data_IF_483659445650
#
_entry.id   IF_483659445650
#
_cell.length_a   1.000
_cell.length_b   1.000
_cell.length_c   1.000
_cell.angle_alpha   90.00
_cell.angle_beta   90.00
_cell.angle_gamma   90.00
#
_symmetry.space_group_name_H-M   'P 1'
#
loop_
_entity.id
_entity.type
_entity.pdbx_description
1 polymer ?
#
# COMPACT_ATOMS: atom_id res chain seq x y z
N UNK A 1 -9.11 34.43 -7.81
CA UNK A 1 -7.39 34.32 -7.18
C UNK A 1 -6.63 34.54 -8.89
N UNK A 2 -5.33 34.71 -8.27
CA UNK A 2 -4.32 34.91 -9.36
C UNK A 2 -3.57 33.85 -9.40
N UNK A 3 -3.73 32.54 -10.18
CA UNK A 3 -3.31 31.24 -10.19
C UNK A 3 -1.28 31.49 -10.43
N UNK A 4 -1.16 32.83 -11.71
CA UNK A 4 0.01 32.66 -12.42
C UNK A 4 0.87 33.29 -11.02
N UNK A 5 0.15 34.26 -10.16
CA UNK A 5 1.65 34.62 -9.15
C UNK A 5 1.61 33.73 -7.77
N UNK A 6 0.58 32.48 -7.94
CA UNK A 6 0.96 31.01 -6.86
C UNK A 6 2.05 30.73 -7.86
N UNK A 7 2.22 30.26 -8.83
CA UNK A 7 3.03 29.62 -9.91
C UNK A 7 4.53 30.09 -9.98
N UNK A 8 4.29 31.38 -9.67
CA UNK A 8 6.05 32.03 -9.39
C UNK A 8 6.36 31.59 -7.95
N UNK A 9 6.00 31.25 -7.07
CA UNK A 9 6.44 30.86 -5.95
C UNK A 9 7.53 29.04 -6.12
N UNK A 10 8.70 29.40 -5.32
CA UNK A 10 9.70 28.66 -5.36
C UNK A 10 9.33 27.09 -5.39
N UNK A 11 8.56 27.04 -4.65
CA UNK A 11 7.58 25.55 -3.82
C UNK A 11 6.80 24.73 -5.12
N UNK A 12 6.44 25.82 -5.72
CA UNK A 12 5.59 25.33 -6.56
C UNK A 12 6.35 25.34 -7.91
N UNK A 13 7.26 26.00 -8.31
CA UNK A 13 7.97 25.98 -9.35
C UNK A 13 8.74 24.77 -9.37
N UNK A 14 9.25 24.40 -8.21
CA UNK A 14 10.40 23.29 -8.45
C UNK A 14 9.87 21.79 -8.44
N UNK A 15 8.20 21.48 -8.26
CA UNK A 15 7.50 20.60 -8.48
C UNK A 15 7.26 20.74 -9.64
N UNK A 16 6.92 21.71 -10.84
CA UNK A 16 7.00 21.22 -11.96
C UNK A 16 8.20 21.02 -12.54
N UNK A 17 9.10 21.81 -12.19
CA UNK A 17 10.59 21.32 -12.52
C UNK A 17 10.92 20.30 -12.49
N UNK A 18 11.04 19.51 -11.53
CA UNK A 18 10.99 17.93 -10.84
C UNK A 18 10.30 17.04 -12.19
N UNK A 19 8.49 17.45 -12.23
CA UNK A 19 8.48 16.44 -13.19
C UNK A 19 9.16 16.71 -14.78
N UNK A 20 8.98 17.75 -15.07
CA UNK A 20 9.80 18.16 -16.24
C UNK A 20 11.18 17.16 -16.55
N UNK A 21 11.89 17.25 -15.49
CA UNK A 21 13.09 16.53 -15.36
C UNK A 21 12.65 15.28 -15.55
N UNK A 22 11.86 14.63 -14.31
CA UNK A 22 11.53 13.16 -14.24
C UNK A 22 11.25 12.06 -15.81
N UNK A 23 10.17 13.10 -16.33
CA UNK A 23 9.45 13.04 -17.50
C UNK A 23 10.35 12.69 -19.01
N UNK A 24 11.39 13.57 -19.13
CA UNK A 24 12.77 13.60 -19.57
C UNK A 24 13.93 12.70 -19.76
N UNK A 25 14.02 12.45 -18.46
CA UNK A 25 14.99 11.24 -18.10
C UNK A 25 14.51 9.58 -18.16
N UNK A 26 12.98 9.73 -18.11
CA UNK A 26 12.06 8.31 -18.45
C UNK A 26 12.31 8.19 -19.92
N UNK A 27 11.95 9.25 -20.79
CA UNK A 27 12.17 9.64 -22.34
C UNK A 27 13.26 8.56 -22.60
N UNK A 28 14.38 9.36 -22.28
CA UNK A 28 15.79 8.84 -22.65
C UNK A 28 16.07 7.51 -22.02
N UNK A 29 15.95 7.08 -20.69
CA UNK A 29 15.73 5.57 -20.45
C UNK A 29 14.98 4.43 -21.17
N UNK A 30 13.92 4.81 -21.50
CA UNK A 30 13.10 4.43 -22.31
C UNK A 30 13.39 4.38 -23.70
N UNK A 31 13.72 4.99 -24.32
CA UNK A 31 14.54 5.34 -25.98
C UNK A 31 15.76 4.06 -25.76
N UNK A 32 16.87 4.29 -25.08
CA UNK A 32 17.95 3.44 -24.71
C UNK A 32 17.88 1.77 -24.24
N UNK A 33 16.67 1.83 -23.75
CA UNK A 33 16.28 0.05 -23.96
C UNK A 33 15.44 -0.03 -25.12
N UNK A 34 15.25 0.64 -26.59
CA UNK A 34 14.82 0.36 -27.17
C UNK A 34 13.07 0.12 -27.61
N UNK A 35 12.55 0.94 -26.41
CA UNK A 35 11.58 1.21 -26.83
C UNK A 35 11.09 2.29 -27.54
N UNK A 36 9.53 2.16 -28.25
CA UNK A 36 9.10 3.35 -29.49
C UNK A 36 8.64 3.91 -28.28
N UNK A 37 8.16 5.64 -28.90
CA UNK A 37 7.07 6.42 -27.99
C UNK A 37 6.12 6.46 -28.91
N UNK A 38 4.70 6.27 -28.47
CA UNK A 38 3.67 6.25 -29.32
C UNK A 38 2.72 7.26 -28.81
N UNK A 39 2.03 8.09 -29.10
CA UNK A 39 1.43 8.62 -28.89
C UNK A 39 -0.47 8.27 -29.11
N UNK A 40 -1.50 7.84 -28.80
CA UNK A 40 -2.41 7.44 -28.73
C UNK A 40 -3.50 8.43 -29.34
N UNK A 41 -4.69 7.89 -29.93
CA UNK A 41 -6.15 9.00 -29.35
C UNK A 41 -6.67 9.13 -28.06
N UNK A 42 -7.08 10.32 -27.64
CA UNK A 42 -7.55 10.78 -26.29
C UNK A 42 -9.24 10.68 -26.66
N UNK A 43 -9.59 11.71 -27.81
CA UNK A 43 -10.85 11.04 -28.18
C UNK A 43 -11.46 9.15 -28.50
N UNK A 44 -11.50 8.72 -27.51
CA UNK A 44 -11.54 7.52 -27.94
C UNK A 44 -13.40 6.84 -28.38
N UNK A 45 -13.78 5.38 -28.61
CA UNK A 45 -15.26 4.58 -27.84
C UNK A 45 -14.71 3.78 -26.27
N UNK A 46 -15.87 4.51 -25.78
CA UNK A 46 -16.00 4.17 -24.19
C UNK A 46 -15.45 2.57 -24.30
N UNK A 47 -14.42 2.21 -23.55
CA UNK A 47 -14.10 0.24 -22.94
C UNK A 47 -14.26 0.37 -21.44
N UNK A 48 -14.83 -1.08 -21.40
CA UNK A 48 -14.78 -1.33 -19.84
C UNK A 48 -13.36 -1.82 -19.09
N UNK A 49 -13.08 -0.61 -18.24
CA UNK A 49 -11.84 -0.89 -18.20
C UNK A 49 -11.90 -0.88 -16.34
N UNK A 50 -13.15 -0.36 -15.76
CA UNK A 50 -13.16 -0.65 -14.38
C UNK A 50 -13.16 0.36 -13.51
N UNK A 51 -12.98 1.38 -14.34
CA UNK A 51 -13.60 2.77 -13.67
C UNK A 51 -14.99 3.36 -14.38
N UNK A 52 -15.43 4.47 -14.40
CA UNK A 52 -16.39 5.10 -14.85
C UNK A 52 -15.24 5.83 -16.39
N UNK A 53 -16.14 5.96 -17.46
CA UNK A 53 -15.44 6.85 -18.41
C UNK A 53 -16.30 8.26 -18.51
N UNK A 54 -15.12 9.52 -18.60
CA UNK A 54 -15.84 10.50 -18.73
C UNK A 54 -16.05 10.99 -20.35
N UNK A 55 -17.69 11.28 -20.32
CA UNK A 55 -18.03 11.37 -21.86
C UNK A 55 -18.33 12.40 -22.47
N UNK A 56 -17.74 12.76 -23.75
CA UNK A 56 -17.64 13.71 -24.48
C UNK A 56 -18.89 14.05 -25.49
N UNK A 57 -19.23 14.48 -25.56
CA UNK A 57 -20.96 14.51 -26.11
C UNK A 57 -20.20 15.31 -27.98
N UNK A 58 -20.73 14.43 -29.01
CA UNK A 58 -20.59 14.60 -30.19
C UNK A 58 -21.34 16.04 -30.82
N UNK A 59 -20.44 16.93 -31.35
CA UNK A 59 -21.73 17.97 -31.99
C UNK A 59 -22.26 17.05 -32.94
N UNK A 60 -21.43 16.73 -34.34
CA UNK A 60 -21.45 16.11 -35.37
C UNK A 60 -22.67 15.05 -35.12
N UNK A 61 -22.06 14.02 -34.34
CA UNK A 61 -23.21 13.25 -34.16
C UNK A 61 -23.93 13.10 -33.12
N UNK A 62 -25.28 13.21 -33.31
CA UNK A 62 -26.68 13.74 -32.16
C UNK A 62 -26.60 12.24 -31.79
N UNK A 63 -26.51 12.63 -30.74
CA UNK A 63 -26.71 10.98 -29.67
C UNK A 63 -25.62 10.18 -29.03
N UNK A 64 -24.12 10.62 -29.80
CA UNK A 64 -23.26 9.94 -29.46
C UNK A 64 -21.98 10.40 -28.73
N UNK A 65 -21.65 9.98 -28.33
CA UNK A 65 -20.18 10.75 -27.45
C UNK A 65 -18.75 9.48 -27.47
N UNK A 66 -17.80 10.49 -27.42
CA UNK A 66 -16.53 9.67 -27.40
C UNK A 66 -16.39 9.53 -26.07
N UNK A 67 -15.61 8.87 -25.79
CA UNK A 67 -14.80 8.81 -23.91
C UNK A 67 -13.75 9.30 -24.44
N UNK A 68 -13.08 9.74 -22.50
CA UNK A 68 -11.69 10.09 -22.49
C UNK A 68 -11.15 8.62 -21.91
N UNK A 69 -9.98 8.15 -22.39
CA UNK A 69 -9.38 6.86 -22.08
C UNK A 69 -9.19 6.88 -20.64
N UNK A 70 -9.12 5.74 -19.77
CA UNK A 70 -8.69 5.34 -18.54
C UNK A 70 -6.82 4.97 -18.73
N UNK A 71 -7.11 4.41 -20.06
CA UNK A 71 -5.42 3.96 -20.02
C UNK A 71 -5.61 4.20 -21.74
N UNK A 72 -4.11 3.75 -22.06
CA UNK A 72 -4.12 3.43 -23.61
C UNK A 72 -4.34 1.75 -23.93
N UNK A 73 -4.84 1.15 -23.16
CA UNK A 73 -5.01 -0.35 -22.97
C UNK A 73 -4.99 -1.35 -24.47
N UNK A 74 -6.14 -0.61 -25.58
CA UNK A 74 -6.73 -0.99 -26.78
C UNK A 74 -5.89 -0.79 -27.45
N UNK A 75 -5.29 0.32 -27.46
CA UNK A 75 -4.18 0.94 -28.88
C UNK A 75 -2.66 0.04 -28.52
N UNK A 76 -2.70 0.13 -27.02
CA UNK A 76 -0.81 -0.48 -26.91
C UNK A 76 -1.12 -1.99 -27.21
N UNK A 77 -2.35 -2.61 -26.86
CA UNK A 77 -2.87 -4.32 -27.84
C UNK A 77 -2.64 -3.94 -29.08
N UNK A 78 -3.50 -3.22 -29.86
CA UNK A 78 -3.29 -3.19 -31.49
C UNK A 78 -1.42 -3.10 -31.84
N UNK A 79 -1.07 -2.58 -30.96
CA UNK A 79 0.21 -2.05 -31.25
C UNK A 79 1.64 -3.01 -31.31
N UNK A 80 0.87 -4.21 -29.81
CA UNK A 80 1.65 -5.69 -29.57
C UNK A 80 1.57 -6.83 -31.13
N UNK A 81 -0.15 -6.58 -31.46
CA UNK A 81 -0.14 -7.50 -33.08
C UNK A 81 0.28 -6.63 -33.88
N UNK A 82 0.91 -5.62 -34.43
CA UNK A 82 1.29 -4.81 -35.44
C UNK A 82 2.50 -5.15 -35.19
N UNK A 83 3.52 -5.76 -34.78
CA UNK A 83 4.91 -6.06 -34.56
C UNK A 83 5.71 -4.37 -34.01
N UNK A 84 4.95 -4.13 -32.95
CA UNK A 84 5.70 -3.21 -31.89
C UNK A 84 6.25 -3.42 -30.70
N UNK A 85 7.21 -4.04 -30.59
CA UNK A 85 7.26 -5.44 -29.84
C UNK A 85 8.39 -4.29 -27.91
N UNK A 86 8.27 -3.26 -28.39
CA UNK A 86 8.18 -2.30 -27.45
C UNK A 86 7.84 -1.14 -27.46
N UNK A 87 6.66 -1.04 -26.83
CA UNK A 87 6.00 0.06 -26.22
C UNK A 87 5.88 1.05 -25.31
N UNK A 88 6.52 2.34 -25.48
CA UNK A 88 6.16 3.29 -24.49
C UNK A 88 4.94 4.57 -24.68
N UNK A 89 4.34 5.18 -23.73
CA UNK A 89 3.72 6.44 -23.86
C UNK A 89 3.75 7.17 -22.56
N UNK A 90 3.81 8.64 -22.50
CA UNK A 90 3.26 9.34 -21.50
C UNK A 90 2.11 9.41 -21.08
N UNK A 91 1.32 8.76 -21.43
CA UNK A 91 -0.25 9.02 -21.22
C UNK A 91 -1.05 9.56 -20.24
N UNK A 92 -1.76 10.45 -20.84
CA UNK A 92 -3.07 11.43 -20.16
C UNK A 92 -4.31 10.60 -20.25
N UNK A 93 -4.34 10.08 -18.66
CA UNK A 93 -5.39 8.89 -18.24
C UNK A 93 -6.79 10.00 -17.82
N UNK A 94 -7.66 9.04 -17.76
CA UNK A 94 -9.26 10.06 -17.34
C UNK A 94 -9.93 8.84 -16.49
N UNK A 95 -10.33 9.12 -15.54
CA UNK A 95 -10.77 7.97 -14.58
C UNK A 95 -12.03 9.07 -13.33
N UNK A 96 -13.07 8.26 -14.20
CA UNK A 96 -14.26 9.69 -13.27
C UNK A 96 -14.93 8.35 -12.06
N UNK A 97 -14.23 8.44 -10.96
CA UNK A 97 -13.60 7.99 -9.66
C UNK A 97 -14.05 9.31 -8.06
N UNK A 98 -14.10 8.37 -7.49
CA UNK A 98 -14.35 9.19 -6.35
C UNK A 98 -12.92 9.66 -5.24
N UNK A 99 -12.44 11.07 -4.92
CA UNK A 99 -11.53 11.36 -5.14
C UNK A 99 -11.00 10.81 -3.57
N UNK A 100 -9.54 10.44 -3.61
CA UNK A 100 -8.55 9.74 -2.08
C UNK A 100 -7.68 10.29 -2.42
N UNK A 101 -6.92 10.35 -1.50
CA UNK A 101 -5.41 11.23 -1.22
C UNK A 101 -4.40 10.96 -2.17
N UNK A 102 -4.51 10.11 -2.89
CA UNK A 102 -3.37 9.87 -4.27
C UNK A 102 -4.14 9.30 -5.28
N UNK A 103 -5.64 9.88 -5.77
CA UNK A 103 -5.90 9.22 -6.77
C UNK A 103 -6.36 10.95 -7.36
N UNK A 104 -6.43 11.30 -8.36
CA UNK A 104 -7.10 12.22 -9.27
C UNK A 104 -7.71 12.04 -10.54
N UNK A 105 -8.90 12.76 -10.76
CA UNK A 105 -9.15 12.13 -12.18
C UNK A 105 -8.73 12.60 -13.37
N UNK A 106 -7.77 13.03 -13.35
CA UNK A 106 -6.49 13.43 -14.91
C UNK A 106 -5.27 12.98 -13.89
N UNK A 107 -4.77 12.30 -14.71
CA UNK A 107 -3.65 12.17 -14.06
C UNK A 107 -2.86 11.63 -15.04
N UNK A 108 -1.81 11.21 -15.01
CA UNK A 108 0.15 10.93 -16.07
C UNK A 108 -0.04 9.23 -15.50
N UNK A 109 0.44 8.54 -16.61
CA UNK A 109 0.94 7.56 -16.71
C UNK A 109 2.15 7.45 -17.82
N UNK A 110 2.81 6.77 -16.83
CA UNK A 110 3.88 5.76 -17.70
C UNK A 110 3.49 4.80 -18.39
N UNK A 111 3.18 4.59 -19.03
CA UNK A 111 2.12 3.34 -19.95
C UNK A 111 3.35 2.61 -20.78
N UNK A 112 3.77 1.36 -20.42
CA UNK A 112 5.02 0.66 -21.32
C UNK A 112 3.86 -0.77 -21.90
N UNK A 113 3.92 -1.79 -22.73
CA UNK A 113 3.92 -2.83 -23.14
C UNK A 113 4.97 -3.74 -23.96
N UNK A 114 5.41 -5.04 -23.61
CA UNK A 114 6.91 -5.41 -24.05
C UNK A 114 5.96 -6.93 -24.78
N UNK A 115 5.98 -7.24 -26.17
CA UNK A 115 6.58 -8.57 -26.07
C UNK A 115 7.21 -9.76 -26.28
N UNK A 116 6.74 -11.41 -26.04
CA UNK A 116 7.91 -12.35 -25.90
C UNK A 116 8.58 -12.03 -24.57
N UNK A 117 7.60 -11.72 -23.82
CA UNK A 117 8.62 -11.42 -22.48
C UNK A 117 7.47 -12.05 -21.56
N UNK A 118 8.43 -12.69 -20.38
CA UNK A 118 7.84 -13.27 -19.09
C UNK A 118 7.60 -12.06 -17.71
N UNK A 119 7.25 -12.46 -16.50
CA UNK A 119 7.03 -11.27 -15.75
C UNK A 119 8.66 -10.70 -14.96
N UNK A 120 9.66 -11.94 -14.75
CA UNK A 120 10.90 -11.25 -14.38
C UNK A 120 11.32 -10.20 -15.38
N UNK A 121 11.09 -10.12 -17.25
CA UNK A 121 11.76 -9.24 -17.81
C UNK A 121 10.89 -7.82 -17.74
N UNK A 122 9.97 -8.00 -17.78
CA UNK A 122 8.89 -6.39 -16.79
C UNK A 122 9.67 -5.98 -15.66
N UNK A 123 9.69 -6.87 -15.09
CA UNK A 123 10.54 -6.56 -13.59
C UNK A 123 11.82 -5.82 -13.76
N UNK A 124 12.56 -6.23 -14.16
CA UNK A 124 13.74 -6.02 -14.49
C UNK A 124 14.30 -4.36 -15.35
N UNK A 125 12.97 -4.36 -16.58
CA UNK A 125 13.21 -3.08 -16.83
C UNK A 125 12.65 -2.28 -15.91
N UNK A 126 11.55 -1.91 -15.11
CA UNK A 126 10.91 -1.37 -14.07
C UNK A 126 12.18 -1.02 -12.90
N UNK A 127 12.50 -1.88 -12.43
CA UNK A 127 14.15 -1.98 -11.49
C UNK A 127 14.66 -0.59 -12.06
N UNK A 128 15.11 -1.19 -12.97
CA UNK A 128 16.42 -0.39 -13.82
C UNK A 128 15.94 1.16 -13.80
N UNK A 129 14.68 1.84 -14.43
CA UNK A 129 13.89 2.52 -14.88
C UNK A 129 13.89 3.20 -13.37
N UNK A 130 13.38 2.69 -12.50
CA UNK A 130 13.67 3.19 -10.90
C UNK A 130 14.58 3.81 -10.45
N UNK A 131 15.87 2.92 -10.57
CA UNK A 131 17.10 3.34 -9.85
C UNK A 131 17.28 4.35 -10.83
N UNK A 132 17.44 4.26 -12.10
CA UNK A 132 18.05 5.27 -12.76
C UNK A 132 17.07 6.77 -12.54
N UNK A 133 15.80 6.97 -12.48
CA UNK A 133 15.20 7.85 -11.85
C UNK A 133 15.41 8.37 -10.49
N UNK A 134 15.71 7.67 -9.51
CA UNK A 134 16.16 7.90 -8.07
C UNK A 134 17.51 8.48 -8.08
N UNK A 135 18.69 7.75 -8.74
CA UNK A 135 19.68 8.07 -8.87
C UNK A 135 19.67 9.66 -9.95
N UNK A 136 19.51 9.86 -10.60
CA UNK A 136 19.72 11.49 -11.16
C UNK A 136 18.79 12.16 -10.55
N UNK A 137 17.69 12.01 -10.24
CA UNK A 137 16.39 13.07 -9.82
C UNK A 137 16.95 13.52 -7.99
N UNK A 138 17.25 12.57 -7.26
CA UNK A 138 17.32 12.73 -5.73
C UNK A 138 18.93 12.36 -5.94
N UNK A 139 19.90 11.84 -6.19
CA UNK A 139 20.89 11.00 -6.22
C UNK A 139 20.99 10.03 -4.56
N UNK A 140 19.87 8.98 -5.31
CA UNK A 140 19.77 7.91 -4.09
C UNK A 140 19.97 6.56 -5.25
N UNK A 141 21.24 5.80 -4.53
CA UNK A 141 21.73 4.74 -4.89
C UNK A 141 20.61 3.46 -4.63
N UNK A 142 19.20 3.12 -5.78
CA UNK A 142 18.55 1.87 -5.24
C UNK A 142 19.15 0.75 -5.97
N UNK A 143 19.40 -0.34 -4.49
CA UNK A 143 19.76 -1.36 -4.38
C UNK A 143 18.81 -2.42 -6.15
N UNK A 144 19.10 -3.44 -6.42
CA UNK A 144 18.22 -4.06 -7.25
C UNK A 144 19.16 -5.13 -7.61
N UNK A 145 18.30 -6.51 -7.45
CA UNK A 145 16.63 -6.30 -7.81
C UNK A 145 16.19 -6.05 -6.76
N UNK A 146 14.92 -6.03 -6.26
CA UNK A 146 14.09 -5.61 -5.80
C UNK A 146 13.64 -6.72 -4.78
N UNK A 147 13.28 -7.00 -3.27
CA UNK A 147 12.91 -7.84 -2.58
C UNK A 147 11.81 -7.95 -2.86
N UNK A 148 11.22 -9.87 -3.42
CA UNK A 148 9.90 -9.88 -4.11
C UNK A 148 9.53 -10.40 -2.68
N UNK A 149 8.07 -10.34 -2.56
CA UNK A 149 7.08 -11.17 -1.42
C UNK A 149 6.00 -11.36 -1.59
N UNK A 150 5.70 -12.67 -1.35
CA UNK A 150 4.07 -12.93 -1.86
C UNK A 150 3.18 -12.22 -0.70
N UNK A 151 1.86 -12.18 -1.86
CA UNK A 151 1.10 -11.64 -1.05
C UNK A 151 0.45 -11.90 0.20
N UNK A 152 0.50 -13.39 0.65
CA UNK A 152 0.00 -13.78 1.84
C UNK A 152 0.85 -13.11 2.78
N UNK A 153 2.34 -13.16 2.20
CA UNK A 153 3.85 -12.66 3.64
C UNK A 153 3.31 -11.23 3.81
N UNK A 154 2.88 -10.59 2.59
CA UNK A 154 2.97 -9.10 2.85
C UNK A 154 1.40 -8.83 3.82
N UNK A 155 -0.03 -9.39 3.63
CA UNK A 155 -0.61 -9.94 4.55
C UNK A 155 -0.82 -10.12 5.75
N UNK A 156 0.39 -10.96 5.72
CA UNK A 156 -0.02 -11.87 7.53
C UNK A 156 1.42 -10.81 8.07
N UNK A 157 2.27 -10.33 7.66
CA UNK A 157 3.07 -9.56 8.41
C UNK A 157 2.72 -7.91 8.46
N UNK A 158 2.04 -7.52 7.79
CA UNK A 158 1.94 -6.12 7.83
C UNK A 158 0.46 -5.67 7.24
N UNK A 159 -0.65 -6.53 7.13
CA UNK A 159 -1.62 -6.79 7.31
C UNK A 159 -1.98 -5.27 5.57
N UNK A 160 -1.25 -5.96 5.09
CA UNK A 160 -1.11 -4.94 3.44
C UNK A 160 -0.58 -5.45 2.34
N UNK A 161 -0.87 -5.21 1.15
CA UNK A 161 -0.80 -5.08 0.13
C UNK A 161 0.80 -4.27 -0.49
N UNK A 162 0.82 -3.26 -0.01
CA UNK A 162 1.34 -2.45 0.11
C UNK A 162 2.30 -2.00 1.07
N UNK A 163 3.23 -3.15 1.78
CA UNK A 163 3.85 -3.57 3.20
C UNK A 163 4.67 -1.86 3.03
N UNK A 164 4.99 -1.21 4.36
CA UNK A 164 6.02 -0.33 4.69
C UNK A 164 7.21 -0.94 5.69
N UNK A 165 8.31 -1.80 4.96
CA UNK A 165 9.11 -2.06 5.16
C UNK A 165 10.53 -0.94 6.03
N UNK A 166 10.14 -0.08 6.67
CA UNK A 166 11.18 0.79 6.82
C UNK A 166 10.94 0.99 8.49
N UNK A 167 10.34 0.38 8.76
CA UNK A 167 10.17 0.21 10.13
C UNK A 167 9.34 -1.19 10.73
N UNK A 168 9.77 -1.77 11.69
CA UNK A 168 9.60 -2.79 12.69
C UNK A 168 8.16 -2.94 12.71
N UNK A 169 7.87 -3.59 13.71
CA UNK A 169 6.76 -3.62 14.57
C UNK A 169 5.03 -4.69 13.58
N UNK A 170 5.87 -5.63 13.09
CA UNK A 170 4.81 -6.81 12.44
C UNK A 170 4.01 -7.33 12.68
N UNK A 171 3.20 -7.57 12.54
CA UNK A 171 1.97 -8.33 12.64
C UNK A 171 2.42 -10.12 12.96
N UNK A 172 2.05 -10.21 14.60
CA UNK A 172 2.44 -11.99 14.84
C UNK A 172 0.86 -12.52 15.05
N UNK A 173 0.98 -13.71 14.31
CA UNK A 173 0.01 -14.31 14.19
C UNK A 173 0.07 -14.99 16.00
N UNK A 174 -1.04 -15.56 16.70
CA UNK A 174 -0.66 -15.72 18.24
C UNK A 174 -2.34 -16.60 18.23
N UNK A 175 -2.98 -16.86 17.20
CA UNK A 175 -4.02 -17.97 17.36
C UNK A 175 -3.76 -19.49 18.09
N UNK A 176 -2.87 -19.77 17.91
CA UNK A 176 -2.04 -21.02 18.62
C UNK A 176 -2.23 -21.10 20.09
N UNK A 177 -1.40 -20.18 20.83
CA UNK A 177 -1.33 -19.73 21.81
C UNK A 177 -2.43 -19.33 22.89
N UNK A 178 -3.57 -18.99 22.04
CA UNK A 178 -4.63 -18.45 22.64
C UNK A 178 -5.83 -19.23 22.19
N UNK A 179 -5.54 -20.45 21.26
CA UNK A 179 -6.90 -21.28 21.14
C UNK A 179 -8.12 -22.04 22.16
N UNK A 180 -7.11 -22.40 23.26
CA UNK A 180 -7.23 -22.78 24.93
C UNK A 180 -8.06 -22.17 25.56
N UNK A 181 -7.74 -20.47 25.74
CA UNK A 181 -7.66 -19.60 26.75
C UNK A 181 -9.15 -19.61 27.27
N UNK A 182 -9.77 -18.97 28.63
CA UNK A 182 -10.89 -18.07 28.56
C UNK A 182 -11.23 -16.98 28.50
N UNK A 183 -10.50 -16.12 27.16
CA UNK A 183 -11.43 -15.15 26.48
C UNK A 183 -12.21 -15.59 25.71
N UNK A 184 -13.80 -15.68 25.69
CA UNK A 184 -14.18 -15.90 24.70
C UNK A 184 -13.96 -14.91 23.15
N UNK A 185 -13.70 -14.18 23.37
CA UNK A 185 -13.28 -12.88 22.01
C UNK A 185 -12.41 -13.69 21.08
N UNK A 186 -11.37 -14.38 21.93
CA UNK A 186 -10.38 -15.01 20.82
C UNK A 186 -10.77 -16.38 20.51
N UNK A 187 -11.33 -17.24 21.46
CA UNK A 187 -11.96 -18.20 21.11
C UNK A 187 -12.69 -18.73 20.29
N UNK A 188 -13.68 -17.66 20.15
CA UNK A 188 -14.78 -17.48 19.58
C UNK A 188 -14.62 -16.95 17.93
N UNK A 189 -13.16 -16.30 17.98
CA UNK A 189 -12.75 -15.57 16.95
C UNK A 189 -12.23 -16.96 15.73
N UNK A 190 -11.78 -17.69 16.58
CA UNK A 190 -10.73 -18.82 16.22
C UNK A 190 -12.06 -20.20 15.33
N UNK A 191 -13.05 -20.06 16.64
CA UNK A 191 -14.00 -21.32 16.10
C UNK A 191 -14.85 -20.85 14.61
N UNK A 192 -14.77 -19.58 14.57
CA UNK A 192 -15.37 -19.17 13.32
C UNK A 192 -14.32 -18.64 12.22
N UNK A 193 -12.76 -19.78 11.97
CA UNK A 193 -12.80 -19.94 11.06
C UNK A 193 -11.36 -18.28 10.98
N UNK A 194 -11.46 -16.97 11.81
CA UNK A 194 -10.39 -16.31 11.67
C UNK A 194 -9.40 -16.33 12.73
N UNK A 195 -8.57 -15.55 13.00
CA UNK A 195 -7.75 -15.44 13.71
C UNK A 195 -7.29 -14.72 14.95
N UNK A 196 -6.18 -14.43 15.49
CA UNK A 196 -5.81 -13.51 16.70
C UNK A 196 -4.14 -13.45 16.49
N UNK A 197 -3.95 -11.90 16.21
CA UNK A 197 -2.54 -11.20 15.97
C UNK A 197 -2.78 -10.23 16.57
N UNK A 198 -1.30 -9.99 16.81
CA UNK A 198 -1.28 -8.28 17.50
C UNK A 198 0.52 -7.85 17.53
N UNK A 199 0.05 -6.94 17.73
CA UNK A 199 1.49 -5.89 17.07
C UNK A 199 1.88 -5.40 18.81
N UNK A 200 3.65 -5.52 18.75
CA UNK A 200 4.10 -4.71 20.01
C UNK A 200 4.62 -3.78 19.43
N UNK A 201 3.85 -2.58 20.40
CA UNK A 201 4.16 -1.42 20.59
C UNK A 201 5.26 -1.13 21.57
N UNK A 202 6.72 -0.60 21.29
CA UNK A 202 7.65 -1.32 22.00
C UNK A 202 8.31 0.14 22.81
N UNK A 203 8.33 0.26 24.31
CA UNK A 203 8.16 1.40 25.34
C UNK A 203 6.89 2.04 25.46
N UNK A 204 5.88 1.57 24.92
CA UNK A 204 4.52 2.42 25.19
C UNK A 204 3.14 1.45 26.39
N UNK A 205 4.29 0.69 27.22
CA UNK A 205 3.13 0.15 28.02
C UNK A 205 2.57 1.84 28.85
N UNK A 206 2.92 2.65 28.97
CA UNK A 206 2.89 3.79 30.18
C UNK A 206 1.68 5.01 28.95
N UNK A 207 1.18 4.38 28.22
CA UNK A 207 0.07 4.99 26.97
C UNK A 207 -1.26 5.30 27.86
N UNK A 208 -1.42 6.76 27.74
CA UNK A 208 -2.84 7.01 28.44
C UNK A 208 -4.05 6.71 28.12
N UNK A 209 -4.74 6.60 29.01
CA UNK A 209 -5.89 5.43 28.72
C UNK A 209 -6.83 6.22 27.27
N UNK A 210 -7.08 7.30 27.22
CA UNK A 210 -7.70 8.36 26.59
C UNK A 210 -6.85 7.89 25.14
N UNK A 211 -5.70 7.71 25.02
CA UNK A 211 -5.01 7.38 23.78
C UNK A 211 -5.45 5.81 23.32
N UNK A 212 -5.81 5.22 24.45
CA UNK A 212 -5.86 3.56 24.02
C UNK A 212 -7.04 3.63 23.69
N UNK A 213 -8.04 4.40 24.38
CA UNK A 213 -9.76 4.28 23.68
C UNK A 213 -9.62 4.85 22.39
N UNK A 214 -8.84 5.93 21.97
CA UNK A 214 -8.69 6.52 20.58
C UNK A 214 -8.36 5.26 19.44
N UNK A 215 -7.41 4.64 19.87
CA UNK A 215 -6.74 3.19 19.27
C UNK A 215 -7.85 2.13 18.96
N UNK A 216 -8.75 2.03 20.01
CA UNK A 216 -10.06 1.14 19.54
C UNK A 216 -10.71 1.51 18.97
N UNK A 217 -11.22 3.17 18.68
CA UNK A 217 -12.19 3.78 18.07
C UNK A 217 -11.83 3.58 16.33
N UNK A 218 -10.56 3.51 16.63
CA UNK A 218 -9.49 3.87 14.93
C UNK A 218 -9.72 2.19 14.69
N UNK A 219 -9.88 1.39 15.50
CA UNK A 219 -10.01 -0.14 14.76
C UNK A 219 -11.58 -0.46 14.62
N UNK A 220 -12.35 0.05 15.33
CA UNK A 220 -13.85 -0.12 14.99
C UNK A 220 -13.83 0.48 13.57
N UNK A 221 -13.82 1.85 13.33
CA UNK A 221 -13.40 2.19 11.85
C UNK A 221 -13.35 1.64 10.91
N UNK A 222 -11.97 1.05 11.18
CA UNK A 222 -11.44 -0.50 10.23
C UNK A 222 -11.89 -1.70 10.36
N UNK A 223 -13.07 -1.61 10.72
CA UNK A 223 -14.15 -2.96 10.97
C UNK A 223 -13.99 -3.95 12.15
N UNK A 224 -13.44 -3.61 13.39
CA UNK A 224 -13.18 -4.17 14.36
C UNK A 224 -13.90 -4.65 15.17
N UNK A 225 -14.77 -5.26 15.96
CA UNK A 225 -15.90 -5.44 17.10
C UNK A 225 -15.23 -4.56 18.53
N UNK A 226 -13.89 -4.78 18.35
CA UNK A 226 -12.63 -4.04 19.69
C UNK A 226 -11.17 -4.59 19.47
N UNK A 227 -10.78 -4.21 20.33
CA UNK A 227 -9.56 -4.17 20.36
C UNK A 227 -9.03 -4.30 22.10
N UNK A 228 -8.42 -5.03 21.26
CA UNK A 228 -7.65 -6.10 23.25
C UNK A 228 -6.15 -5.21 23.30
N UNK A 229 -6.16 -5.56 24.55
CA UNK A 229 -4.57 -4.77 24.98
C UNK A 229 -3.88 -5.39 26.10
N UNK A 230 -2.61 -5.59 25.92
CA UNK A 230 -1.77 -5.61 27.50
C UNK A 230 -0.71 -5.19 27.32
N UNK A 231 -0.13 -4.57 28.66
CA UNK A 231 0.48 -3.31 29.00
C UNK A 231 1.41 -4.56 29.44
N UNK A 232 2.68 -4.68 29.71
CA UNK A 232 3.97 -5.20 30.38
C UNK A 232 4.26 -4.02 31.31
N UNK A 233 4.24 -4.03 32.28
CA UNK A 233 4.66 -2.83 33.30
C UNK A 233 6.17 -3.44 33.50
N UNK A 234 7.16 -2.53 34.00
CA UNK A 234 8.41 -2.33 34.14
C UNK A 234 8.99 -3.24 35.65
N UNK A 235 7.95 -3.94 36.49
CA UNK A 235 8.27 -4.70 37.17
C UNK A 235 7.54 -6.03 36.27
N UNK A 236 7.31 -6.12 35.40
CA UNK A 236 6.47 -7.40 34.73
C UNK A 236 5.41 -7.77 35.08
N UNK A 237 4.64 -7.24 35.46
CA UNK A 237 3.03 -7.47 35.74
C UNK A 237 1.95 -6.73 34.73
N UNK A 238 0.87 -7.51 34.71
CA UNK A 238 0.51 -7.18 33.39
C UNK A 238 -0.68 -6.52 33.32
N UNK A 239 -1.32 -5.85 32.65
CA UNK A 239 -2.07 -5.01 33.05
C UNK A 239 -2.98 -5.04 31.77
N UNK A 240 -4.29 -4.99 31.44
CA UNK A 240 -5.08 -5.83 30.26
C UNK A 240 -6.12 -5.61 30.78
N UNK A 241 -7.02 -5.72 29.18
CA UNK A 241 -8.71 -5.86 29.20
C UNK A 241 -9.01 -7.52 29.26
N UNK A 242 -8.28 -8.15 29.28
CA UNK A 242 -8.59 -9.84 28.97
C UNK A 242 -7.51 -10.33 30.17
N UNK A 243 -6.66 -9.87 31.00
CA UNK A 243 -5.79 -10.76 31.59
C UNK A 243 -6.45 -11.77 32.92
N UNK A 244 -7.68 -11.30 33.31
CA UNK A 244 -8.32 -12.01 34.54
C UNK A 244 -9.03 -13.36 34.02
N UNK A 245 -9.25 -13.64 32.49
CA UNK A 245 -9.96 -14.70 31.74
C UNK A 245 -8.43 -15.73 30.77
N UNK A 246 -7.13 -15.28 31.61
CA UNK A 246 -6.41 -16.01 30.72
C UNK A 246 -5.39 -16.61 32.50
N UNK A 247 -5.03 -17.57 32.25
CA UNK A 247 -3.53 -17.98 33.33
C UNK A 247 -2.16 -17.22 33.06
N UNK A 248 -1.65 -17.13 34.47
CA UNK A 248 -0.43 -16.59 34.02
C UNK A 248 0.37 -17.49 33.20
N UNK A 249 0.86 -18.49 33.03
CA UNK A 249 1.66 -18.96 31.90
C UNK A 249 1.15 -19.03 30.51
N UNK A 250 -0.23 -18.87 29.97
CA UNK A 250 -0.72 -18.60 28.76
C UNK A 250 -0.37 -16.57 28.29
N UNK A 251 -0.31 -16.12 29.96
CA UNK A 251 0.33 -14.33 29.43
C UNK A 251 1.55 -14.48 29.27
N UNK A 252 2.34 -15.00 29.50
CA UNK A 252 3.73 -15.45 29.60
C UNK A 252 4.06 -15.77 27.75
N UNK A 253 3.38 -16.82 27.57
CA UNK A 253 3.50 -17.50 25.99
C UNK A 253 3.04 -16.79 25.47
N UNK A 254 1.76 -15.64 25.76
CA UNK A 254 1.81 -15.08 24.78
C UNK A 254 2.41 -13.69 24.31
N UNK A 255 3.00 -13.25 25.68
CA UNK A 255 4.44 -12.23 25.74
C UNK A 255 5.32 -12.62 24.71
N UNK A 256 5.58 -13.66 24.97
CA UNK A 256 6.53 -14.44 24.36
C UNK A 256 6.79 -14.62 23.06
N UNK A 257 5.56 -15.14 22.53
CA UNK A 257 4.97 -14.74 21.34
C UNK A 257 5.40 -13.53 20.72
N UNK A 258 5.28 -12.92 21.15
CA UNK A 258 4.83 -11.33 20.55
C UNK A 258 6.54 -10.76 20.99
N UNK A 259 7.40 -11.42 21.64
CA UNK A 259 8.62 -11.07 21.72
C UNK A 259 8.66 -9.51 22.52
N UNK A 260 7.48 -9.61 23.94
CA UNK A 260 7.29 -8.52 24.40
C UNK A 260 8.61 -8.35 25.59
N UNK A 261 8.30 -6.89 25.90
CA UNK A 261 8.72 -6.68 27.30
C UNK A 261 9.30 -5.66 28.31
N UNK A 262 9.28 -5.61 29.52
CA UNK A 262 8.94 -4.66 29.94
C UNK A 262 9.06 -3.54 29.78
N UNK A 263 7.88 -2.64 29.62
CA UNK A 263 7.88 -1.44 28.87
C UNK A 263 6.82 -1.92 27.74
N UNK A 264 6.46 -2.71 27.23
CA UNK A 264 5.76 -2.91 26.03
C UNK A 264 4.10 -2.66 26.16
N UNK A 265 3.92 -2.30 25.09
CA UNK A 265 2.06 -2.35 24.84
C UNK A 265 1.60 -3.29 23.47
N UNK A 266 1.10 -4.48 24.02
CA UNK A 266 0.53 -5.20 23.16
C UNK A 266 -0.58 -5.21 22.84
N UNK A 267 -0.94 -5.09 21.22
CA UNK A 267 -2.51 -4.89 21.45
C UNK A 267 -2.66 -5.95 20.25
N UNK A 268 -4.08 -6.47 19.99
CA UNK A 268 -4.68 -7.40 19.52
C UNK A 268 -5.86 -7.60 18.83
N UNK A 269 -6.52 -7.86 17.14
CA UNK A 269 -7.31 -7.98 17.46
C UNK A 269 -7.80 -9.14 16.68
N UNK A 270 -9.01 -10.13 16.91
CA UNK A 270 -9.11 -11.34 16.83
C UNK A 270 -10.71 -10.96 15.80
N UNK A 271 -10.31 -11.43 14.95
CA UNK A 271 -12.15 -11.60 13.59
C UNK A 271 -11.38 -12.58 12.60
N UNK A 272 -12.35 -12.72 11.48
CA UNK A 272 -11.77 -13.06 10.20
C UNK A 272 -10.73 -12.33 9.95
N UNK A 273 -9.37 -13.22 8.82
CA UNK A 273 -8.38 -12.76 8.78
C UNK A 273 -8.38 -10.92 8.21
N UNK A 274 -9.15 -10.58 7.02
CA UNK A 274 -9.53 -9.69 6.13
C UNK A 274 -9.24 -8.44 7.11
N UNK A 275 -10.04 -8.55 8.04
CA UNK A 275 -10.79 -7.84 9.18
C UNK A 275 -9.57 -7.53 10.11
N UNK A 276 -8.88 -8.52 10.87
CA UNK A 276 -7.45 -8.82 11.40
C UNK A 276 -6.07 -8.11 11.15
N UNK A 277 -6.62 -7.97 9.59
CA UNK A 277 -5.28 -7.59 8.51
C UNK A 277 -5.03 -5.69 8.56
N UNK A 278 -6.96 -5.74 7.92
CA UNK A 278 -7.15 -4.39 7.62
C UNK A 278 -6.76 -3.43 9.29
N UNK A 279 -7.48 -3.76 10.34
CA UNK A 279 -7.45 -3.61 11.24
C UNK A 279 -5.79 -3.35 11.41
N UNK A 280 -5.27 -4.24 12.19
CA UNK A 280 -3.55 -4.07 12.49
C UNK A 280 -3.04 -3.28 11.46
N UNK A 281 -2.93 -3.59 10.53
CA UNK A 281 -2.16 -3.16 9.30
C UNK A 281 -2.11 -1.62 9.19
N UNK A 282 -3.72 -1.14 9.69
CA UNK A 282 -3.85 0.64 9.95
C UNK A 282 -3.29 1.05 10.72
N UNK A 283 -3.67 0.21 12.17
CA UNK A 283 -2.70 0.61 13.40
C UNK A 283 -1.32 0.77 13.66
N UNK A 284 -0.88 -0.12 12.76
CA UNK A 284 1.04 -0.23 12.64
C UNK A 284 1.09 0.62 11.96
N UNK A 285 0.65 1.49 10.68
CA UNK A 285 1.16 2.34 10.10
C UNK A 285 0.64 4.44 10.90
N UNK A 286 -0.64 4.09 11.21
CA UNK A 286 -0.99 5.05 12.10
C UNK A 286 -0.12 5.17 13.43
N UNK A 287 0.77 4.21 13.93
CA UNK A 287 1.76 4.22 15.35
C UNK A 287 2.76 4.58 14.64
N UNK A 288 3.53 4.00 13.60
CA UNK A 288 4.51 4.45 13.20
C UNK A 288 5.05 5.27 13.00
N UNK A 289 3.80 6.54 12.13
CA UNK A 289 3.85 7.75 12.21
C UNK A 289 4.00 8.83 13.29
N UNK A 290 2.97 8.44 14.48
CA UNK A 290 2.88 9.26 15.67
C UNK A 290 4.21 8.75 16.63
N UNK A 291 5.09 7.91 16.96
CA UNK A 291 6.39 7.44 17.14
C UNK A 291 7.41 7.38 16.22
N UNK A 292 7.23 8.37 15.22
CA UNK A 292 8.48 8.40 14.73
C UNK A 292 9.47 7.59 14.06
N UNK A 293 8.93 6.47 13.89
CA UNK A 293 9.19 5.13 13.44
C UNK A 293 9.68 5.47 11.70
N UNK A 294 9.02 5.97 11.28
CA UNK A 294 9.42 5.71 9.90
C UNK A 294 10.64 7.05 9.36
N UNK A 295 11.65 6.08 9.26
CA UNK A 295 12.43 7.22 8.39
C UNK A 295 12.24 7.42 7.20
N UNK A 296 11.86 8.81 6.68
CA UNK A 296 11.83 9.37 5.67
C UNK A 296 12.59 9.33 4.38
N UNK A 297 14.00 9.08 4.50
CA UNK A 297 15.05 9.25 4.21
C UNK A 297 15.50 7.94 3.79
N UNK A 298 14.67 6.70 3.81
CA UNK A 298 14.89 5.61 3.41
C UNK A 298 14.03 5.35 2.50
N UNK A 299 14.59 4.56 1.19
CA UNK A 299 13.51 3.86 0.33
C UNK A 299 13.13 2.41 0.60
N UNK A 300 12.88 1.66 0.56
CA UNK A 300 12.57 0.10 0.72
C UNK A 300 11.84 0.00 -0.43
N UNK A 301 12.30 -0.63 -1.78
CA UNK A 301 11.08 -1.29 -2.71
C UNK A 301 11.00 -2.23 -2.52
N UNK A 302 9.50 -3.03 -3.11
CA UNK A 302 10.19 -4.21 -2.92
C UNK A 302 8.36 -4.61 -4.03
N UNK A 303 8.57 -5.53 -4.57
CA UNK A 303 7.39 -6.44 -5.32
C UNK A 303 6.54 -7.04 -4.57
N UNK A 304 5.40 -7.00 -4.76
CA UNK A 304 4.15 -8.08 -4.08
C UNK A 304 4.20 -8.88 -5.27
N UNK A 305 3.91 -10.10 -4.92
CA UNK A 305 3.73 -10.82 -5.89
C UNK A 305 2.86 -12.15 -5.64
N UNK A 306 2.03 -13.26 -6.52
CA UNK A 306 1.53 -14.03 -6.13
C UNK A 306 0.02 -13.60 -5.63
N UNK A 307 -0.59 -12.61 -6.35
CA UNK A 307 -2.49 -12.44 -5.58
C UNK A 307 -2.67 -13.75 -5.91
N UNK A 308 -4.06 -13.45 -5.29
CA UNK A 308 -5.11 -14.09 -5.35
C UNK A 308 -5.74 -13.97 -6.35
N UNK A 309 -6.13 -14.77 -6.91
CA UNK A 309 -7.03 -14.90 -9.03
C UNK A 309 -7.96 -14.55 -8.30
N UNK A 310 -8.91 -15.12 -7.69
CA UNK A 310 -10.51 -15.16 -6.62
C UNK A 310 -9.98 -14.79 -5.29
N UNK A 311 -11.25 -13.66 -5.26
CA UNK A 311 -11.43 -13.57 -3.24
C UNK A 311 -12.55 -14.50 -2.86
#
# INVERSE_FOLDING_TARGET
>A
KYRYLDLRRPDIQKNLMLKSRVLGLMRQFMANEGFLEIETPILCKSTPEGARDYLVPSRIHHGHFYALPQSPQLFKQLLMASGYDRYFQIARCFRDEDLRADRQPEFTQADMELSFVDIDDVIEVNERLLKHLFKEVINVDVEIPFKRMPWQEAMDRFGSDKPDTRFGMELCDVSEVVKDCGFGVFTGALENGGSVRGINVEGQAKMPRKKIDKLVEHAKGCGAKGLAYLCINEDGTYKSSFAKFMTEAELDALVAKMNGKPGDLLLFAADKNKIVWNVLGALRLMLGAELGLIDENKYNFLWVTEFPLLE
#
